data_IF_638112918365
#
_entry.id   IF_638112918365
#
_cell.length_a   1.000
_cell.length_b   1.000
_cell.length_c   1.000
_cell.angle_alpha   90.00
_cell.angle_beta   90.00
_cell.angle_gamma   90.00
#
_symmetry.space_group_name_H-M   'P 1'
#
loop_
_entity.id
_entity.type
_entity.pdbx_description
1 polymer ?
#
# COMPACT_ATOMS: atom_id res chain seq x y z
N UNK A 1 -6.44 -11.89 3.79
CA UNK A 1 -5.14 -11.64 3.41
C UNK A 1 -4.27 -11.21 2.48
N UNK A 2 -3.35 -10.01 2.42
CA UNK A 2 -2.61 -9.37 1.41
C UNK A 2 -1.10 -9.00 1.67
N UNK A 3 -0.39 -9.59 0.67
CA UNK A 3 1.31 -9.25 1.10
C UNK A 3 1.32 -8.52 -0.44
N UNK A 4 2.61 -7.19 0.18
CA UNK A 4 2.94 -6.54 -0.78
C UNK A 4 4.68 -6.27 -0.66
N UNK A 5 5.18 -6.31 -1.97
CA UNK A 5 6.63 -5.66 -1.95
C UNK A 5 5.97 -4.91 -3.06
N UNK A 6 7.00 -3.25 -2.85
CA UNK A 6 7.23 -2.53 -3.72
C UNK A 6 8.48 -1.29 -3.99
N UNK A 7 8.85 -0.98 -5.05
CA UNK A 7 9.90 0.31 -5.23
C UNK A 7 8.80 1.21 -5.61
N UNK A 8 9.11 2.28 -5.18
CA UNK A 8 8.77 3.66 -5.60
C UNK A 8 9.84 4.63 -5.69
N UNK A 9 9.43 5.67 -6.53
CA UNK A 9 10.05 6.73 -7.09
C UNK A 9 9.55 7.49 -5.95
N UNK A 10 9.96 8.82 -4.64
CA UNK A 10 8.98 9.72 -4.18
C UNK A 10 9.70 10.86 -4.18
N UNK A 11 8.93 12.15 -4.74
CA UNK A 11 9.21 13.66 -5.29
C UNK A 11 8.31 14.07 -4.29
N UNK A 12 8.78 15.32 -4.06
CA UNK A 12 8.36 16.93 -3.23
C UNK A 12 9.05 18.15 -3.91
N UNK A 13 8.73 18.85 -4.33
CA UNK A 13 9.39 20.25 -4.64
C UNK A 13 10.89 20.75 -4.27
N UNK A 14 11.26 19.84 -3.46
CA UNK A 14 12.90 20.17 -3.30
C UNK A 14 13.71 18.28 -3.25
N UNK A 15 12.92 17.56 -3.02
CA UNK A 15 13.71 16.40 -3.08
C UNK A 15 13.47 15.44 -3.63
N UNK A 16 13.99 14.61 -4.43
CA UNK A 16 13.58 12.93 -5.10
C UNK A 16 14.60 12.23 -4.26
N UNK A 17 13.57 10.92 -4.15
CA UNK A 17 14.57 9.45 -3.70
C UNK A 17 13.87 8.59 -3.92
N UNK A 18 14.24 7.44 -3.72
CA UNK A 18 13.51 6.05 -3.98
C UNK A 18 13.74 5.21 -2.64
N UNK A 19 12.22 4.71 -2.10
CA UNK A 19 11.83 4.06 -1.12
C UNK A 19 11.89 2.49 -1.76
N UNK A 20 11.94 1.49 -0.98
CA UNK A 20 11.77 0.25 -1.43
C UNK A 20 10.86 -0.21 0.52
N UNK A 21 9.71 -1.50 0.35
CA UNK A 21 9.08 -1.99 1.04
C UNK A 21 8.31 -2.79 1.15
N UNK A 22 7.98 -3.51 1.93
CA UNK A 22 7.07 -4.49 2.55
C UNK A 22 5.63 -4.40 3.24
N UNK A 23 4.64 -5.01 2.92
CA UNK A 23 3.55 -4.49 3.94
C UNK A 23 2.43 -6.29 3.31
N UNK A 24 1.88 -6.09 5.18
CA UNK A 24 1.06 -7.18 5.12
C UNK A 24 0.03 -6.83 5.87
N UNK A 25 -1.52 -7.22 4.99
CA UNK A 25 -2.77 -6.57 5.34
C UNK A 25 -3.50 -7.58 5.65
N UNK A 26 -4.73 -7.17 6.19
CA UNK A 26 -5.69 -7.74 6.56
C UNK A 26 -6.95 -7.17 6.24
N UNK A 27 -7.69 -7.75 5.89
CA UNK A 27 -9.55 -6.81 4.91
C UNK A 27 -10.68 -8.06 5.23
N UNK A 28 -11.41 -7.55 4.25
CA UNK A 28 -12.78 -7.98 4.31
C UNK A 28 -12.89 -7.79 2.99
N UNK A 29 -13.61 -9.30 2.09
CA UNK A 29 -13.78 -9.85 1.02
C UNK A 29 -15.37 -9.77 1.05
N UNK A 30 -16.19 -9.12 -0.01
CA UNK A 30 -17.51 -8.61 -0.33
C UNK A 30 -17.56 -9.29 -1.71
N UNK A 31 -18.56 -9.33 -1.96
CA UNK A 31 -18.96 -9.94 -3.78
C UNK A 31 -18.31 -9.59 -5.13
N UNK A 32 -17.78 -7.94 -4.67
CA UNK A 32 -17.61 -7.29 -6.07
C UNK A 32 -15.76 -6.73 -6.06
N UNK A 33 -15.21 -6.73 -4.37
CA UNK A 33 -14.10 -6.57 -3.97
C UNK A 33 -13.96 -6.71 -2.67
N UNK A 34 -12.73 -6.16 -2.12
CA UNK A 34 -12.10 -6.75 -0.64
C UNK A 34 -11.73 -4.78 0.14
N UNK A 35 -11.49 -4.35 1.57
CA UNK A 35 -11.42 -3.49 1.88
C UNK A 35 -10.12 -4.00 3.19
N UNK A 36 -8.74 -3.73 2.26
CA UNK A 36 -7.74 -4.35 3.58
C UNK A 36 -6.77 -2.90 4.14
N UNK A 37 -6.70 -3.40 5.46
CA UNK A 37 -5.45 -2.43 5.87
C UNK A 37 -5.08 -3.17 6.38
N UNK A 38 -3.37 -2.77 5.62
CA UNK A 38 -2.29 -2.68 5.49
C UNK A 38 -0.98 -2.23 6.39
N UNK A 39 0.06 -2.43 7.18
CA UNK A 39 0.78 -1.99 7.78
C UNK A 39 2.53 -2.23 7.30
N UNK A 40 2.90 -1.52 7.50
CA UNK A 40 4.60 -2.37 6.63
C UNK A 40 5.78 -1.39 6.57
N UNK A 41 6.66 -1.62 6.55
CA UNK A 41 8.02 -0.99 6.84
C UNK A 41 8.29 -0.66 5.13
N UNK A 42 9.24 1.15 4.80
CA UNK A 42 9.71 1.46 4.13
C UNK A 42 11.36 1.58 4.11
N UNK A 43 12.36 1.68 3.56
CA UNK A 43 13.62 1.99 3.66
C UNK A 43 14.03 2.47 2.03
N UNK A 44 14.83 3.64 2.24
CA UNK A 44 15.13 3.88 1.06
C UNK A 44 16.03 5.43 1.40
N UNK A 45 15.91 6.51 0.19
CA UNK A 45 16.61 7.60 0.54
C UNK A 45 15.80 9.04 0.47
N UNK A 46 14.68 8.33 0.40
CA UNK A 46 13.32 9.29 1.14
C UNK A 46 12.48 8.39 1.38
N UNK A 47 11.98 8.10 2.90
CA UNK A 47 12.77 8.35 3.62
C UNK A 47 13.54 7.37 3.93
N UNK A 48 14.87 7.35 4.98
CA UNK A 48 15.52 6.67 5.58
C UNK A 48 15.38 5.24 5.51
N UNK A 49 13.89 5.33 6.71
CA UNK A 49 12.93 4.48 7.41
C UNK A 49 11.82 5.05 7.22
N UNK A 50 10.69 3.94 7.20
CA UNK A 50 9.49 4.55 7.68
C UNK A 50 8.88 3.40 8.19
N UNK A 51 7.20 3.58 8.70
CA UNK A 51 6.15 3.10 8.54
C UNK A 51 5.61 3.38 7.74
N UNK A 52 4.86 2.37 6.62
CA UNK A 52 3.75 2.12 5.72
C UNK A 52 2.48 1.75 6.48
N UNK A 53 1.48 2.84 6.37
CA UNK A 53 0.15 1.87 6.23
C UNK A 53 -0.53 2.87 5.78
N UNK A 54 -1.50 1.63 5.30
CA UNK A 54 -2.22 1.69 4.35
C UNK A 54 -4.03 1.64 4.70
N UNK A 55 -5.20 2.29 4.02
CA UNK A 55 -6.20 1.37 3.39
C UNK A 55 -6.60 1.48 2.10
N UNK A 56 -7.10 0.43 1.87
CA UNK A 56 -7.22 -0.09 0.42
C UNK A 56 -8.54 -0.34 0.28
N UNK A 57 -8.56 0.17 -1.18
CA UNK A 57 -10.27 -1.19 -1.76
C UNK A 57 -9.33 -1.23 -2.67
N UNK A 58 -9.95 -3.01 -3.07
CA UNK A 58 -9.67 -3.68 -3.94
C UNK A 58 -10.67 -3.93 -5.29
N UNK A 59 -10.52 -3.80 -6.20
CA UNK A 59 -11.44 -4.25 -7.16
C UNK A 59 -11.16 -5.45 -7.93
N UNK A 60 -11.58 -6.85 -8.03
CA UNK A 60 -11.06 -7.97 -9.12
C UNK A 60 -11.97 -8.35 -9.66
N UNK A 61 -12.11 -7.39 -10.93
CA UNK A 61 -13.02 -8.55 -11.68
C UNK A 61 -12.84 -9.86 -12.65
N UNK A 62 -13.37 -11.12 -12.22
CA UNK A 62 -13.14 -12.56 -12.54
C UNK A 62 -12.22 -12.62 -14.03
N UNK A 63 -11.78 -11.48 -14.57
CA UNK A 63 -11.28 -11.97 -16.35
C UNK A 63 -10.82 -10.63 -16.37
N UNK A 64 -10.77 -9.20 -15.92
CA UNK A 64 -9.92 -8.34 -16.52
C UNK A 64 -9.04 -7.60 -15.10
N UNK A 65 -8.25 -6.47 -15.84
CA UNK A 65 -7.26 -6.10 -14.66
C UNK A 65 -7.79 -5.35 -13.82
N UNK A 66 -7.63 -6.11 -12.21
CA UNK A 66 -8.06 -5.30 -11.59
C UNK A 66 -7.42 -3.87 -10.97
N UNK A 67 -7.93 -2.82 -10.43
CA UNK A 67 -7.27 -1.71 -9.61
C UNK A 67 -7.65 -2.02 -7.33
N UNK A 68 -6.41 -1.23 -8.01
CA UNK A 68 -6.87 -0.59 -6.05
C UNK A 68 -6.74 0.99 -6.34
N UNK A 69 -7.66 1.07 -5.15
CA UNK A 69 -7.40 2.88 -4.81
C UNK A 69 -7.72 2.89 -3.46
N UNK A 70 -6.79 3.82 -2.67
CA UNK A 70 -7.12 3.94 -0.83
C UNK A 70 -5.71 5.56 -0.99
N UNK A 71 -6.23 5.42 0.70
CA UNK A 71 -5.60 6.41 1.62
C UNK A 71 -4.27 5.41 2.44
N UNK A 72 -3.01 6.24 2.66
CA UNK A 72 -2.11 6.11 3.23
C UNK A 72 -1.25 6.65 3.15
N UNK A 73 0.08 6.27 3.21
CA UNK A 73 1.39 6.43 3.42
C UNK A 73 1.80 6.18 4.14
N UNK A 74 3.19 6.78 4.34
CA UNK A 74 5.17 6.50 5.41
C UNK A 74 5.22 7.50 6.68
N UNK A 75 4.92 7.18 7.26
CA UNK A 75 5.78 7.75 8.82
C UNK A 75 7.30 7.42 8.93
N UNK A 76 7.98 8.55 8.68
CA UNK A 76 9.28 8.50 8.64
C UNK A 76 9.68 8.34 10.17
N UNK A 77 10.58 7.22 10.66
CA UNK A 77 11.08 7.15 11.62
C UNK A 77 12.42 7.70 11.39
N UNK A 78 13.49 7.52 10.43
CA UNK A 78 14.86 8.37 10.18
C UNK A 78 14.45 8.73 9.30
N UNK A 79 15.27 10.18 8.80
CA UNK A 79 15.06 10.62 7.88
C UNK A 79 13.92 11.33 7.02
N UNK A 80 13.54 11.98 5.92
CA UNK A 80 12.65 12.53 5.77
C UNK A 80 12.01 12.30 4.21
N UNK A 81 10.84 12.22 3.71
CA UNK A 81 10.26 13.14 4.22
C UNK A 81 8.83 12.06 4.74
N UNK A 82 8.02 12.37 5.72
CA UNK A 82 6.69 11.35 6.23
C UNK A 82 6.01 11.98 4.62
N UNK A 83 5.24 10.97 4.27
CA UNK A 83 4.13 11.17 3.53
C UNK A 83 2.64 10.26 3.42
N UNK A 84 1.72 11.14 3.39
CA UNK A 84 0.83 11.19 3.18
C UNK A 84 -0.52 11.31 2.11
N UNK A 85 -1.64 10.19 1.58
CA UNK A 85 -2.07 10.75 0.59
C UNK A 85 -2.60 9.99 0.10
N UNK A 86 -3.74 10.18 -1.32
CA UNK A 86 -4.40 9.24 -2.19
C UNK A 86 -3.76 8.29 -2.93
N UNK A 87 -3.57 6.96 -2.96
CA UNK A 87 -3.28 6.40 -3.75
C UNK A 87 -4.37 5.29 -5.11
N UNK A 88 -3.18 4.84 -6.29
CA UNK A 88 -3.97 4.08 -6.82
C UNK A 88 -3.37 3.17 -8.38
N UNK A 89 -4.13 1.95 -7.97
CA UNK A 89 -2.77 1.13 -8.74
C UNK A 89 -3.71 0.28 -9.84
N UNK A 90 -3.36 -0.21 -11.11
CA UNK A 90 -4.00 -1.18 -11.98
C UNK A 90 -3.17 -2.60 -11.10
N UNK A 91 -3.59 -3.37 -11.41
CA UNK A 91 -3.44 -5.17 -10.54
C UNK A 91 -3.37 -6.01 -12.34
N UNK A 92 -2.23 -5.78 -12.29
CA UNK A 92 -1.97 -7.22 -13.62
C UNK A 92 -1.92 -8.52 -12.84
N UNK A 93 -2.94 -9.11 -13.25
CA UNK A 93 -2.78 -10.71 -12.73
C UNK A 93 -1.45 -11.04 -13.79
N UNK A 94 -1.15 -11.92 -12.63
CA UNK A 94 0.68 -13.04 -12.63
C UNK A 94 0.20 -14.19 -12.82
N UNK A 95 -0.60 -14.79 -12.12
CA UNK A 95 -1.62 -15.93 -11.35
C UNK A 95 -3.03 -15.95 -10.32
N UNK A 96 -4.13 -16.26 -10.70
CA UNK A 96 -5.18 -16.78 -10.41
C UNK A 96 -4.92 -18.36 -10.30
N UNK A 97 -4.96 -18.87 -8.45
CA UNK A 97 -5.65 -20.31 -8.49
C UNK A 97 -6.54 -20.12 -7.78
N UNK A 98 -7.91 -20.74 -8.27
CA UNK A 98 -8.87 -21.06 -7.51
C UNK A 98 -8.58 -22.53 -6.71
N UNK A 99 -9.09 -22.31 -5.23
CA UNK A 99 -9.30 -23.66 -4.65
C UNK A 99 -10.70 -24.09 -4.06
N UNK A 100 -11.47 -24.73 -4.80
CA UNK A 100 -12.91 -25.06 -3.95
C UNK A 100 -12.43 -26.55 -3.16
N UNK A 101 -12.36 -26.51 -2.09
CA UNK A 101 -13.39 -27.57 -0.99
C UNK A 101 -14.50 -27.76 -1.41
N UNK A 102 -15.48 -28.74 -2.33
CA UNK A 102 -16.25 -29.12 -1.64
C UNK A 102 -16.40 -30.39 -0.69
N UNK A 103 -16.63 -29.65 0.30
CA UNK A 103 -16.93 -30.87 1.07
C UNK A 103 -18.64 -31.15 1.02
N UNK A 104 -18.86 -32.05 0.72
CA UNK A 104 -20.28 -32.53 0.82
C UNK A 104 -20.54 -32.90 2.35
N UNK A 105 -21.50 -31.32 3.33
CA UNK A 105 -22.28 -31.09 4.22
C UNK A 105 -21.13 -30.01 4.79
N UNK A 106 -20.97 -28.79 4.88
CA UNK A 106 -21.35 -27.71 5.46
C UNK A 106 -20.42 -26.49 4.67
N UNK A 107 -21.18 -25.27 4.94
CA UNK A 107 -20.70 -24.17 4.25
C UNK A 107 -18.94 -24.35 3.45
N UNK A 108 -19.20 -24.77 2.59
CA UNK A 108 -17.19 -24.48 1.40
C UNK A 108 -16.61 -23.16 2.07
N UNK A 109 -15.98 -22.86 2.70
CA UNK A 109 -14.33 -22.10 2.83
C UNK A 109 -13.96 -21.87 1.18
N UNK A 110 -14.50 -21.15 0.06
CA UNK A 110 -13.56 -20.89 -1.02
C UNK A 110 -12.49 -20.12 -0.58
N UNK A 111 -11.67 -20.32 -1.53
CA UNK A 111 -10.61 -19.69 -1.25
C UNK A 111 -9.49 -19.41 -2.29
N UNK A 112 -8.91 -17.87 -2.71
CA UNK A 112 -8.68 -17.89 -4.00
C UNK A 112 -7.63 -16.99 -3.88
N UNK A 113 -6.40 -16.99 -4.51
CA UNK A 113 -5.42 -16.65 -3.97
C UNK A 113 -4.91 -15.40 -5.56
N UNK A 114 -4.53 -14.48 -5.42
CA UNK A 114 -4.14 -13.99 -7.04
C UNK A 114 -2.58 -13.40 -6.47
N UNK A 115 -1.97 -13.53 -7.87
CA UNK A 115 -0.48 -12.60 -7.54
C UNK A 115 -0.53 -11.93 -8.65
N UNK A 116 -0.25 -10.41 -8.64
CA UNK A 116 -0.67 -9.69 -9.70
C UNK A 116 0.88 -8.51 -9.30
N UNK A 117 1.01 -7.47 -10.53
CA UNK A 117 1.59 -6.63 -10.63
C UNK A 117 1.03 -5.67 -10.66
N UNK A 118 1.65 -4.58 -10.03
CA UNK A 118 0.71 -2.94 -9.85
C UNK A 118 1.82 -1.91 -10.39
N UNK A 119 0.91 -1.06 -11.06
CA UNK A 119 2.22 0.35 -11.44
C UNK A 119 1.26 1.09 -9.88
N UNK A 120 1.93 1.78 -8.87
CA UNK A 120 1.30 2.76 -8.08
C UNK A 120 1.63 4.07 -8.60
N UNK A 121 0.69 5.03 -8.24
CA UNK A 121 0.74 6.17 -8.35
C UNK A 121 0.14 6.74 -6.77
N UNK A 122 0.83 7.87 -6.11
CA UNK A 122 0.16 8.44 -4.99
C UNK A 122 0.41 10.26 -4.98
N UNK A 123 -0.76 10.64 -4.56
CA UNK A 123 -0.98 12.52 -4.60
C UNK A 123 -0.88 12.49 -3.38
N UNK A 124 -0.26 13.49 -2.18
CA UNK A 124 -0.78 13.60 -0.87
C UNK A 124 0.15 14.57 -0.34
N UNK A 125 0.42 14.85 0.99
CA UNK A 125 1.24 16.01 1.49
C UNK A 125 2.37 15.27 2.26
N UNK A 126 3.81 15.83 1.90
CA UNK A 126 5.13 15.42 2.32
C UNK A 126 5.14 16.34 3.28
N UNK A 127 5.14 16.18 4.56
CA UNK A 127 5.88 16.72 6.23
C UNK A 127 7.03 16.13 6.35
N UNK A 128 7.65 17.42 7.05
CA UNK A 128 9.06 17.15 7.04
C UNK A 128 9.04 17.99 8.69
N UNK A 129 9.69 17.52 9.57
CA UNK A 129 9.98 17.94 11.15
C UNK A 129 10.73 19.22 10.76
N UNK A 130 10.66 20.39 11.16
CA UNK A 130 11.41 22.06 11.59
C UNK A 130 12.87 20.98 11.83
N UNK A 131 14.03 21.49 11.13
CA UNK A 131 15.08 21.59 12.54
C UNK A 131 15.04 22.18 13.39
N UNK A 132 16.00 20.95 14.71
CA UNK A 132 15.81 21.72 15.88
C UNK A 132 17.15 23.03 16.33
N UNK A 133 16.61 24.19 16.22
CA UNK A 133 17.33 25.00 16.15
C UNK A 133 18.16 25.42 17.42
N UNK A 134 19.73 25.54 17.32
CA UNK A 134 20.37 26.12 18.67
C UNK A 134 19.98 26.49 19.57
N UNK A 135 18.73 27.04 20.25
CA UNK A 135 18.24 27.39 21.38
C UNK A 135 17.11 26.48 21.66
N UNK A 136 17.35 24.99 21.00
CA UNK A 136 16.20 23.88 21.57
C UNK A 136 14.60 23.92 21.15
N UNK A 137 14.20 25.01 20.32
CA UNK A 137 12.92 24.84 19.73
C UNK A 137 12.60 24.35 18.70
N UNK A 138 12.10 24.02 17.97
CA UNK A 138 11.66 23.64 16.98
C UNK A 138 11.20 24.12 15.92
N UNK A 139 11.51 24.63 14.97
CA UNK A 139 11.17 24.95 13.84
C UNK A 139 9.84 24.39 13.53
N UNK A 140 8.79 25.18 12.75
CA UNK A 140 7.25 24.90 12.48
C UNK A 140 7.75 23.94 11.19
N UNK A 141 7.47 22.40 11.18
CA UNK A 141 7.75 21.94 9.94
C UNK A 141 6.69 22.15 8.89
N UNK A 142 7.45 21.72 7.89
CA UNK A 142 6.88 22.04 6.27
C UNK A 142 5.94 20.96 5.95
N UNK A 143 4.75 21.37 5.54
CA UNK A 143 3.89 20.30 4.57
C UNK A 143 3.80 21.21 3.35
N UNK A 144 3.81 20.24 2.49
CA UNK A 144 3.98 20.26 1.12
C UNK A 144 3.31 19.31 0.17
N UNK A 145 3.49 20.10 -1.04
CA UNK A 145 2.50 18.66 -1.86
C UNK A 145 3.81 17.74 -2.44
N UNK A 146 3.01 16.69 -2.14
CA UNK A 146 4.45 15.75 -2.80
C UNK A 146 3.31 14.38 -3.64
N UNK A 147 4.18 14.05 -4.43
CA UNK A 147 3.69 12.64 -5.07
C UNK A 147 4.90 11.35 -5.25
N UNK A 148 4.49 10.34 -5.14
CA UNK A 148 5.04 8.89 -5.60
C UNK A 148 4.55 8.46 -6.74
N UNK A 149 5.39 7.62 -7.74
CA UNK A 149 5.03 6.70 -8.22
C UNK A 149 5.92 5.36 -8.69
N UNK A 150 5.85 4.22 -8.74
CA UNK A 150 6.69 3.27 -8.15
C UNK A 150 6.09 1.82 -9.15
N UNK A 151 6.33 0.62 -8.52
CA UNK A 151 6.12 -0.55 -9.14
C UNK A 151 5.63 -1.38 -7.96
N UNK A 152 5.20 -2.40 -7.99
CA UNK A 152 4.70 -3.21 -6.67
C UNK A 152 4.85 -4.93 -7.21
N UNK A 153 4.76 -5.47 -6.51
CA UNK A 153 4.32 -6.94 -6.75
C UNK A 153 3.35 -6.99 -5.65
N UNK A 154 2.76 -7.66 -5.88
CA UNK A 154 0.91 -7.97 -5.03
C UNK A 154 0.34 -9.80 -4.99
N UNK A 155 0.69 -10.38 -3.61
CA UNK A 155 0.25 -11.23 -3.01
C UNK A 155 -1.52 -11.27 -2.47
N UNK A 156 -2.40 -11.58 -3.23
CA UNK A 156 -3.72 -11.46 -2.41
C UNK A 156 -4.35 -12.90 -2.12
N UNK A 157 -4.62 -12.77 -0.86
CA UNK A 157 -5.56 -14.24 -0.51
C UNK A 157 -6.56 -13.89 0.26
N UNK A 158 -7.68 -13.85 -0.57
CA UNK A 158 -8.63 -14.07 -0.32
C UNK A 158 -9.78 -15.04 0.24
N UNK A 159 -9.83 -15.32 1.69
CA UNK A 159 -11.03 -16.32 2.03
C UNK A 159 -12.77 -15.59 2.10
N UNK A 160 -13.66 -16.35 1.05
CA UNK A 160 -14.95 -15.69 1.06
C UNK A 160 -15.48 -17.16 2.53
N UNK A 161 -15.75 -15.91 3.21
CA UNK A 161 -16.64 -16.85 4.54
C UNK A 161 -18.16 -16.19 3.81
N UNK A 162 -18.71 -17.21 3.70
CA UNK A 162 -20.43 -17.07 3.35
C UNK A 162 -21.03 -17.32 4.70
N UNK A 163 -21.35 -15.93 5.19
CA UNK A 163 -22.40 -15.84 6.09
C UNK A 163 -23.98 -15.80 5.54
#
# INVERSE_FOLDING_TARGET
>A
MSARAHVDAVTDFQRHGVQAGVNVGFGYAGKKGAVIGSLGVDSGTAPTLGIHDTIDYVHMPEREVGWRAGFGGTAALIGEPSFVGIRAAPLIPLRQRFSSHQSEKGGGDSSESLLAVSIETAVGAAVRQGAEQPDGTHAPGDVRVGASAGVGLELYWLSRMWL
#
